data_IF_163629018762
#
_entry.id   IF_163629018762
#
_cell.length_a   1.000
_cell.length_b   1.000
_cell.length_c   1.000
_cell.angle_alpha   90.00
_cell.angle_beta   90.00
_cell.angle_gamma   90.00
#
_symmetry.space_group_name_H-M   'P 1'
#
loop_
_entity.id
_entity.type
_entity.pdbx_description
1 polymer ?
#
# COMPACT_ATOMS: atom_id res chain seq x y z
N UNK A 1 5.28 7.84 -9.68
CA UNK A 1 5.04 6.80 -10.45
C UNK A 1 4.43 5.45 -9.60
N UNK A 2 5.42 4.85 -9.25
CA UNK A 2 4.92 3.09 -8.43
C UNK A 2 3.59 3.64 -7.37
N UNK A 3 3.41 4.51 -6.83
CA UNK A 3 2.19 5.19 -6.07
C UNK A 3 1.16 4.75 -6.96
N UNK A 4 1.07 5.84 -8.04
CA UNK A 4 0.12 5.93 -9.01
C UNK A 4 -0.33 4.98 -9.66
N UNK A 5 0.46 3.87 -10.19
CA UNK A 5 0.01 2.65 -10.38
C UNK A 5 -0.54 1.77 -9.65
N UNK A 6 -0.42 1.80 -8.33
CA UNK A 6 -0.96 1.15 -7.44
C UNK A 6 -2.10 1.76 -7.03
N UNK A 7 -2.45 2.84 -6.94
CA UNK A 7 -3.98 3.39 -6.87
C UNK A 7 -4.88 2.98 -7.80
N UNK A 8 -4.11 3.16 -9.19
CA UNK A 8 -4.57 3.09 -10.35
C UNK A 8 -5.47 1.08 -10.47
N UNK A 9 -4.11 0.35 -9.87
CA UNK A 9 -4.92 -1.08 -9.69
C UNK A 9 -5.83 -1.57 -8.40
N UNK A 10 -5.57 -0.64 -7.68
CA UNK A 10 -6.12 -0.71 -6.47
C UNK A 10 -8.22 -0.64 -7.21
N UNK A 11 -8.05 0.94 -7.42
CA UNK A 11 -9.31 1.13 -8.02
C UNK A 11 -10.33 0.58 -8.91
N UNK A 12 -9.17 -0.15 -10.15
CA UNK A 12 -9.40 -1.05 -10.96
C UNK A 12 -10.02 -2.54 -10.17
N UNK A 13 -9.29 -3.07 -9.30
CA UNK A 13 -9.50 -4.53 -8.65
C UNK A 13 -10.46 -4.10 -7.88
N UNK A 14 -10.55 -3.25 -7.38
CA UNK A 14 -12.13 -3.17 -5.96
C UNK A 14 -13.16 -3.19 -7.05
N UNK A 15 -13.05 -2.81 -8.26
CA UNK A 15 -14.81 -3.19 -8.98
C UNK A 15 -15.00 -4.34 -9.35
N UNK A 16 -13.57 -4.85 -9.44
CA UNK A 16 -13.72 -6.16 -10.00
C UNK A 16 -14.16 -7.26 -8.59
N UNK A 17 -13.69 -6.83 -7.24
CA UNK A 17 -14.15 -7.73 -6.30
C UNK A 17 -16.00 -7.79 -5.94
N UNK A 18 -16.45 -6.16 -6.30
CA UNK A 18 -17.45 -5.83 -6.22
C UNK A 18 -18.58 -6.95 -7.03
N UNK A 19 -18.05 -6.90 -8.65
CA UNK A 19 -18.55 -7.51 -9.51
C UNK A 19 -18.46 -9.28 -9.08
N UNK A 20 -17.74 -9.66 -8.32
CA UNK A 20 -17.01 -11.41 -8.60
C UNK A 20 -18.04 -11.82 -7.35
N UNK A 21 -18.45 -13.40 -7.02
CA UNK A 21 -18.90 -13.98 -6.31
C UNK A 21 -17.70 -15.10 -6.73
N UNK A 22 -18.37 -15.63 -5.10
CA UNK A 22 -17.66 -16.84 -4.72
C UNK A 22 -16.37 -16.99 -4.26
N UNK A 23 -15.50 -18.10 -4.66
CA UNK A 23 -14.01 -18.07 -4.66
C UNK A 23 -13.80 -17.13 -5.81
N UNK A 24 -13.76 -16.47 -6.90
CA UNK A 24 -13.53 -15.70 -7.65
C UNK A 24 -13.36 -14.48 -6.96
N UNK A 25 -14.74 -13.79 -5.81
CA UNK A 25 -14.23 -12.63 -5.20
C UNK A 25 -12.83 -12.71 -4.00
N UNK A 26 -12.98 -13.87 -3.33
CA UNK A 26 -11.30 -13.84 -2.28
C UNK A 26 -10.41 -13.99 -4.08
N UNK A 27 -10.68 -14.53 -4.33
CA UNK A 27 -8.87 -14.20 -5.67
C UNK A 27 -9.16 -12.80 -5.71
N UNK A 28 -9.99 -12.47 -6.07
CA UNK A 28 -9.55 -10.84 -6.43
C UNK A 28 -9.21 -10.03 -5.06
N UNK A 29 -9.80 -10.11 -4.15
CA UNK A 29 -9.56 -9.69 -2.40
C UNK A 29 -7.99 -9.52 -2.51
N UNK A 30 -7.53 -10.83 -2.33
CA UNK A 30 -6.02 -11.28 -2.42
C UNK A 30 -5.37 -10.93 -3.23
N UNK A 31 -5.71 -10.67 -4.84
CA UNK A 31 -4.74 -9.96 -5.54
C UNK A 31 -4.75 -8.32 -5.32
N UNK A 32 -5.97 -8.11 -4.90
CA UNK A 32 -6.19 -6.58 -5.17
C UNK A 32 -5.66 -6.22 -3.84
N UNK A 33 -5.41 -6.85 -2.56
CA UNK A 33 -4.66 -6.61 -1.21
C UNK A 33 -3.22 -6.90 -1.72
N UNK A 34 -2.65 -7.57 -2.46
CA UNK A 34 -1.64 -7.87 -2.88
C UNK A 34 -0.30 -6.74 -3.65
N UNK A 35 -1.53 -6.33 -4.75
CA UNK A 35 -1.15 -5.24 -5.60
C UNK A 35 -1.15 -4.04 -4.45
N UNK A 36 -1.36 -3.42 -3.81
CA UNK A 36 -2.15 -2.24 -3.27
C UNK A 36 -1.02 -2.44 -1.88
N UNK A 37 -1.24 -3.41 -1.40
CA UNK A 37 0.04 -3.67 -0.17
C UNK A 37 1.97 -3.46 -0.46
N UNK A 38 1.57 -3.94 -1.99
CA UNK A 38 3.08 -3.63 -2.38
C UNK A 38 3.44 -2.57 -2.39
N UNK A 39 2.63 -1.82 -3.70
CA UNK A 39 2.65 -0.86 -4.05
C UNK A 39 2.91 0.44 -3.00
N UNK A 40 2.25 0.19 -1.92
CA UNK A 40 2.60 1.22 -0.64
C UNK A 40 3.76 0.89 0.05
N UNK A 41 4.17 -0.35 0.32
CA UNK A 41 5.56 -0.65 0.94
C UNK A 41 6.84 -0.49 -0.34
N UNK A 42 6.42 -0.52 -1.50
CA UNK A 42 7.52 -0.10 -2.53
C UNK A 42 7.64 1.22 -2.42
N UNK A 43 6.86 1.91 -2.61
CA UNK A 43 7.06 3.15 -2.42
C UNK A 43 7.78 3.53 -1.50
N UNK A 44 7.65 3.40 -0.05
CA UNK A 44 8.01 3.29 1.03
C UNK A 44 9.97 3.46 0.75
N UNK A 45 10.00 2.37 0.33
CA UNK A 45 11.40 1.90 0.67
C UNK A 45 11.91 2.53 -1.03
N UNK A 46 11.56 2.73 -1.66
CA UNK A 46 11.81 3.60 -2.60
C UNK A 46 12.17 5.11 -2.63
N UNK A 47 11.17 5.49 -1.49
CA UNK A 47 11.68 6.61 -0.86
C UNK A 47 12.96 6.88 0.03
N UNK A 48 13.37 5.69 1.16
CA UNK A 48 14.26 5.59 1.55
C UNK A 48 15.61 5.19 1.05
N UNK A 49 15.26 5.26 -0.28
CA UNK A 49 16.56 4.42 -1.38
C UNK A 49 17.20 6.28 -1.93
N UNK A 50 16.13 7.42 -2.37
CA UNK A 50 16.43 8.40 -2.06
C UNK A 50 16.94 9.18 -0.97
N UNK A 51 16.68 8.90 0.07
CA UNK A 51 16.91 9.55 1.74
C UNK A 51 18.49 8.66 1.85
N UNK A 52 19.86 9.77 1.61
CA UNK A 52 21.38 9.96 1.69
C UNK A 52 21.26 10.62 2.86
N UNK A 53 22.13 9.23 3.88
CA UNK A 53 22.67 9.03 4.85
C UNK A 53 24.17 8.79 5.07
N UNK A 54 24.99 9.72 5.59
CA UNK A 54 26.61 9.47 5.89
C UNK A 54 27.15 8.27 6.39
N UNK A 55 26.42 7.57 6.53
CA UNK A 55 26.52 6.16 7.16
C UNK A 55 26.18 4.79 6.35
N UNK A 56 26.78 3.82 6.49
CA UNK A 56 26.28 2.39 5.84
C UNK A 56 25.01 2.30 6.53
N UNK A 57 23.85 1.89 5.45
CA UNK A 57 22.61 1.77 5.58
C UNK A 57 22.25 -0.12 5.60
N UNK A 58 22.19 -0.67 6.25
CA UNK A 58 21.73 -2.01 6.12
C UNK A 58 20.28 -2.15 6.09
N UNK A 59 19.80 -3.53 6.00
CA UNK A 59 17.93 -3.40 6.14
C UNK A 59 17.82 -4.93 7.03
N UNK A 60 17.46 -4.80 7.86
CA UNK A 60 16.69 -6.57 8.77
C UNK A 60 15.29 -6.96 7.76
N UNK A 61 16.25 -8.19 6.75
CA UNK A 61 14.99 -9.05 6.16
C UNK A 61 14.13 -8.94 6.90
N UNK A 62 13.96 -9.89 8.41
CA UNK A 62 12.24 -10.09 8.74
C UNK A 62 11.72 -9.31 9.12
N UNK A 63 12.23 -7.84 9.66
CA UNK A 63 11.20 -7.12 9.66
C UNK A 63 10.66 -5.96 8.80
N UNK A 64 11.20 -6.14 7.26
CA UNK A 64 11.11 -5.76 6.29
C UNK A 64 10.18 -6.65 5.68
N UNK A 65 10.00 -8.07 5.74
CA UNK A 65 8.90 -8.89 5.28
C UNK A 65 7.72 -8.79 6.21
N UNK A 66 8.13 -8.40 7.51
CA UNK A 66 7.00 -7.94 8.22
C UNK A 66 6.13 -6.93 8.04
N UNK A 67 7.02 -5.73 7.93
CA UNK A 67 6.55 -4.57 7.16
C UNK A 67 5.51 -4.51 5.75
N UNK A 68 6.33 -5.20 4.84
CA UNK A 68 5.02 -5.72 3.52
C UNK A 68 3.63 -7.00 4.12
N UNK A 69 3.84 -7.59 4.95
CA UNK A 69 2.48 -8.08 5.69
C UNK A 69 1.83 -7.59 6.49
N UNK A 70 1.92 -6.32 7.24
CA UNK A 70 1.13 -5.69 7.12
C UNK A 70 0.24 -4.59 6.07
N UNK A 71 1.02 -4.42 5.43
CA UNK A 71 0.85 -3.14 4.36
C UNK A 71 -0.69 -4.16 3.70
N UNK A 72 0.13 -5.59 3.51
CA UNK A 72 -0.79 -6.30 2.28
C UNK A 72 -2.12 -6.64 3.24
N UNK A 73 -1.97 -7.32 4.86
CA UNK A 73 -3.28 -6.94 5.70
C UNK A 73 -4.23 -6.07 5.86
N UNK A 74 -3.46 -4.62 6.16
CA UNK A 74 -4.57 -3.84 5.97
C UNK A 74 -5.02 -3.41 5.02
N UNK A 75 -4.35 -3.57 3.40
CA UNK A 75 -4.98 -3.30 2.33
C UNK A 75 -6.20 -4.29 2.03
N UNK A 76 -5.75 -5.67 2.56
CA UNK A 76 -7.45 -6.55 2.62
C UNK A 76 -8.07 -6.51 3.35
N UNK A 77 -7.88 -5.59 4.43
CA UNK A 77 -8.94 -5.19 5.54
C UNK A 77 -9.77 -4.18 4.90
N UNK A 78 -9.05 -3.31 4.31
CA UNK A 78 -9.58 -1.96 3.49
C UNK A 78 -10.38 -2.72 2.42
N UNK A 79 -10.14 -3.45 1.74
CA UNK A 79 -10.99 -4.05 0.35
C UNK A 79 -12.23 -5.04 0.28
N UNK A 80 -12.05 -6.07 1.86
CA UNK A 80 -13.06 -6.79 2.22
C UNK A 80 -14.24 -5.54 2.68
N UNK A 81 -13.61 -4.36 3.56
CA UNK A 81 -14.86 -3.79 3.79
C UNK A 81 -15.37 -3.16 2.69
N UNK A 82 -14.93 -1.85 2.08
CA UNK A 82 -14.97 -1.50 0.95
C UNK A 82 -16.12 -2.39 -0.24
N UNK A 83 -15.88 -3.51 -0.21
CA UNK A 83 -16.34 -4.37 -1.19
C UNK A 83 -17.82 -5.13 -1.00
N UNK A 84 -18.71 -4.74 0.21
CA UNK A 84 -19.36 -5.19 0.99
C UNK A 84 -20.38 -4.63 -0.21
N UNK A 85 -21.61 -5.33 -0.07
CA UNK A 85 -22.76 -4.54 -1.01
C UNK A 85 -23.56 -3.73 -0.13
N UNK A 86 -23.87 -3.22 0.95
CA UNK A 86 -24.10 -2.74 1.66
C UNK A 86 -22.91 -2.20 2.68
N UNK A 87 -22.68 -0.44 1.77
CA UNK A 87 -21.50 -0.14 3.13
C UNK A 87 -22.38 1.29 3.08
N UNK A 88 -21.92 1.31 4.73
CA UNK A 88 -22.60 2.82 5.26
C UNK A 88 -20.70 3.17 5.68
N UNK A 89 -21.01 5.15 5.82
CA UNK A 89 -20.07 6.09 6.07
C UNK A 89 -19.12 5.55 7.03
N UNK A 90 -19.51 4.75 8.17
CA UNK A 90 -19.71 4.53 9.55
C UNK A 90 -18.17 3.12 8.99
N UNK A 91 -18.52 2.07 7.98
CA UNK A 91 -17.43 1.16 7.27
C UNK A 91 -16.64 2.00 6.73
N UNK A 92 -16.92 3.04 5.98
CA UNK A 92 -15.62 3.70 5.55
C UNK A 92 -14.82 4.41 6.34
N UNK A 93 -14.88 5.01 7.06
CA UNK A 93 -14.44 5.56 8.43
C UNK A 93 -13.59 4.21 9.35
N UNK A 94 -14.57 3.48 10.02
CA UNK A 94 -13.20 1.80 10.18
C UNK A 94 -12.45 1.75 9.46
N UNK A 95 -12.72 1.10 7.81
CA UNK A 95 -11.52 0.90 6.96
C UNK A 95 -10.62 1.78 6.81
N UNK A 96 -10.56 3.26 6.75
CA UNK A 96 -9.60 3.85 6.80
C UNK A 96 -8.97 4.26 7.87
N UNK A 97 -9.81 3.65 9.09
CA UNK A 97 -8.87 3.90 10.84
C UNK A 97 -7.66 2.71 10.46
N UNK A 98 -8.20 1.83 9.89
CA UNK A 98 -7.49 0.52 9.99
C UNK A 98 -6.53 0.41 8.85
N UNK A 99 -6.48 1.09 7.58
CA UNK A 99 -5.59 1.59 6.62
C UNK A 99 -4.79 2.81 7.07
N UNK A 100 -5.11 3.34 7.91
CA UNK A 100 -4.20 4.37 8.14
C UNK A 100 -2.97 3.99 9.34
N UNK A 101 -3.82 3.23 10.05
CA UNK A 101 -2.80 2.07 10.74
C UNK A 101 -1.95 0.99 10.05
N UNK A 102 -2.54 0.53 9.19
CA UNK A 102 -1.75 -0.19 8.32
C UNK A 102 -0.32 0.21 7.96
N UNK A 103 -0.73 1.94 6.91
CA UNK A 103 -0.20 2.75 6.47
C UNK A 103 1.30 3.06 7.29
N UNK A 104 1.50 3.63 8.79
CA UNK A 104 1.73 4.11 9.35
C UNK A 104 2.72 2.99 9.96
N UNK A 105 1.94 1.99 10.53
CA UNK A 105 2.76 0.79 11.34
C UNK A 105 3.63 0.19 10.14
N UNK A 106 3.62 0.24 8.60
CA UNK A 106 4.32 -0.32 7.89
C UNK A 106 5.77 0.38 7.59
N UNK A 107 5.43 2.04 7.41
CA UNK A 107 6.27 2.69 7.85
C UNK A 107 7.50 3.10 8.91
N UNK A 108 6.66 3.13 9.63
CA UNK A 108 7.41 2.82 11.02
C UNK A 108 8.04 1.44 11.06
N UNK A 109 7.37 0.73 10.75
CA UNK A 109 8.44 -0.71 10.81
C UNK A 109 9.45 -1.37 9.97
N UNK A 110 8.99 -0.61 9.02
CA UNK A 110 10.08 -0.04 7.62
C UNK A 110 11.31 0.61 8.07
N UNK A 111 11.29 1.83 8.95
CA UNK A 111 12.47 2.49 9.60
C UNK A 111 12.90 1.95 10.38
N UNK A 112 12.20 1.09 11.79
CA UNK A 112 12.82 -0.08 12.55
C UNK A 112 13.69 -1.16 11.74
N UNK A 113 13.64 -1.08 10.38
CA UNK A 113 14.66 -2.54 9.77
C UNK A 113 15.32 -1.98 9.71
N UNK A 114 16.08 -0.20 9.73
CA UNK A 114 17.30 0.03 9.54
C UNK A 114 18.13 -0.46 10.39
N UNK A 115 19.50 -0.53 9.97
CA UNK A 115 20.79 -1.08 10.81
C UNK A 115 21.50 -0.28 10.68
N UNK A 116 22.04 0.78 11.17
CA UNK A 116 22.97 1.97 11.16
C UNK A 116 23.44 2.15 12.87
N UNK A 117 25.26 2.62 12.44
CA UNK A 117 25.70 3.39 13.15
C UNK A 117 25.55 4.37 13.87
N UNK A 118 24.09 4.70 14.31
CA UNK A 118 23.40 6.04 14.53
C UNK A 118 21.75 5.43 15.48
N UNK A 119 21.42 6.42 16.49
CA UNK A 119 20.24 6.04 17.21
C UNK A 119 19.09 7.33 16.60
N UNK A 120 17.93 6.97 16.19
CA UNK A 120 16.72 7.04 15.73
C UNK A 120 15.97 8.74 16.90
N UNK A 121 15.92 9.59 16.65
CA UNK A 121 15.25 10.53 17.45
C UNK A 121 14.07 10.91 16.80
N UNK A 122 13.01 11.03 17.39
CA UNK A 122 11.60 11.27 16.51
C UNK A 122 11.23 12.87 17.02
N UNK A 123 10.52 13.17 16.48
CA UNK A 123 9.71 14.27 16.88
C UNK A 123 8.15 14.06 17.03
N UNK A 124 7.75 14.20 17.96
CA UNK A 124 6.30 13.79 18.16
C UNK A 124 5.13 14.68 17.61
N UNK A 125 5.71 15.87 17.48
CA UNK A 125 4.48 16.63 16.27
C UNK A 125 4.51 15.99 15.03
N UNK A 126 5.68 15.84 14.52
CA UNK A 126 5.94 15.29 12.81
C UNK A 126 5.24 13.85 12.77
N UNK A 127 5.46 12.98 13.84
CA UNK A 127 5.08 11.24 13.62
C UNK A 127 3.56 11.56 14.05
N UNK A 128 2.89 12.73 15.04
CA UNK A 128 1.06 12.63 14.91
C UNK A 128 0.75 13.25 13.51
N UNK A 129 1.51 14.37 12.86
CA UNK A 129 1.11 14.69 11.40
C UNK A 129 1.14 13.86 10.60
N UNK A 130 1.91 12.77 10.27
CA UNK A 130 2.26 12.06 9.71
C UNK A 130 0.58 10.97 9.70
N UNK A 131 0.52 10.13 11.11
CA UNK A 131 -0.35 9.87 10.80
C UNK A 131 -2.02 10.53 10.59
N UNK A 132 -2.03 11.57 11.10
CA UNK A 132 -3.17 12.32 10.34
C UNK A 132 -3.14 12.18 9.02
N UNK A 133 -2.09 12.73 8.29
CA UNK A 133 -2.03 12.28 6.76
C UNK A 133 -2.76 11.62 6.43
N UNK A 134 -2.13 9.86 7.34
CA UNK A 134 -2.37 8.90 6.57
C UNK A 134 -3.89 8.14 6.78
N UNK A 135 -4.34 9.16 7.85
CA UNK A 135 -5.76 8.54 7.93
C UNK A 135 -6.73 10.02 6.83
N UNK A 136 -6.69 11.20 6.33
CA UNK A 136 -6.72 11.45 5.40
C UNK A 136 -6.50 10.93 4.36
N UNK A 137 -5.44 10.89 3.95
CA UNK A 137 -5.19 9.77 2.75
C UNK A 137 -6.08 8.51 2.92
N UNK A 138 -6.31 7.85 3.83
CA UNK A 138 -6.92 6.52 3.19
C UNK A 138 -8.40 6.77 3.33
N UNK A 139 -8.73 8.12 4.10
CA UNK A 139 -10.26 8.18 4.15
C UNK A 139 -10.58 8.86 2.21
N UNK A 140 -9.33 9.30 1.54
CA UNK A 140 -9.97 9.75 1.16
C UNK A 140 -9.52 8.34 -0.49
N UNK A 141 -8.69 7.77 -0.10
CA UNK A 141 -8.70 6.43 -1.06
C UNK A 141 -9.62 5.45 -1.15
N UNK A 142 -10.20 5.49 0.16
CA UNK A 142 -11.61 4.33 0.27
C UNK A 142 -12.58 5.01 0.38
N UNK A 143 -13.02 6.73 0.22
CA UNK A 143 -14.07 6.81 -0.61
C UNK A 143 -14.21 7.00 -1.59
N UNK A 144 -13.08 7.18 -2.43
CA UNK A 144 -13.41 7.35 -3.66
C UNK A 144 -13.28 5.91 -4.55
N UNK A 145 -12.12 4.84 -4.10
CA UNK A 145 -13.00 3.41 -3.98
C UNK A 145 -14.40 2.83 -4.39
N UNK A 146 -15.13 3.82 -3.21
CA UNK A 146 -16.80 3.46 -2.33
C UNK A 146 -17.50 3.97 -3.49
N UNK A 147 -16.70 4.98 -4.35
CA UNK A 147 -17.94 5.76 -5.27
C UNK A 147 -17.38 5.47 -6.47
N UNK A 148 -16.63 4.60 -6.73
CA UNK A 148 -16.11 4.29 -7.84
C UNK A 148 -16.21 2.84 -8.55
N UNK A 149 -16.59 1.70 -6.80
CA UNK A 149 -16.69 0.39 -7.26
C UNK A 149 -17.38 0.23 -8.28
N UNK A 150 -18.86 0.71 -9.17
CA UNK A 150 -19.90 0.19 -9.66
C UNK A 150 -19.56 0.54 -10.88
N UNK A 151 -18.39 0.50 -11.02
CA UNK A 151 -17.97 0.87 -12.77
C UNK A 151 -18.46 1.80 -13.68
N UNK A 152 -18.87 2.91 -13.07
CA UNK A 152 -19.48 4.06 -13.39
C UNK A 152 -18.95 5.13 -14.00
N UNK A 153 -17.28 4.84 -14.09
CA UNK A 153 -16.74 6.42 -14.09
C UNK A 153 -16.19 6.06 -15.23
N UNK A 154 -16.08 7.40 -16.16
CA UNK A 154 -15.03 7.59 -17.23
C UNK A 154 -13.50 6.97 -16.83
N UNK A 155 -12.69 6.87 -17.47
CA UNK A 155 -11.67 5.85 -17.36
C UNK A 155 -10.54 7.16 -17.02
N UNK A 156 -10.70 8.69 -17.70
CA UNK A 156 -10.06 9.72 -17.35
C UNK A 156 -10.62 9.75 -15.66
N UNK A 157 -11.34 9.98 -15.18
CA UNK A 157 -11.88 10.17 -14.12
C UNK A 157 -11.00 9.32 -12.62
N UNK A 158 -10.89 8.16 -12.84
CA UNK A 158 -9.78 6.65 -12.36
C UNK A 158 -8.70 7.28 -12.85
N UNK A 159 -7.99 8.03 -13.74
CA UNK A 159 -6.50 8.09 -13.75
C UNK A 159 -6.19 9.16 -12.75
N UNK A 160 -7.07 10.49 -12.78
CA UNK A 160 -7.39 11.89 -12.21
C UNK A 160 -6.91 11.29 -10.46
N UNK A 161 -8.20 10.79 -10.20
CA UNK A 161 -8.02 9.98 -8.72
C UNK A 161 -6.53 9.01 -8.32
N UNK A 162 -6.36 8.12 -9.00
CA UNK A 162 -5.42 7.21 -9.02
C UNK A 162 -3.70 8.71 -8.98
N UNK A 163 -3.58 9.87 -9.83
CA UNK A 163 -2.36 10.53 -9.82
C UNK A 163 -3.13 11.02 -8.51
N UNK A 164 -3.96 11.44 -7.84
CA UNK A 164 -4.11 12.83 -6.48
C UNK A 164 -3.53 11.69 -5.53
N UNK A 165 -4.57 10.40 -5.09
CA UNK A 165 -3.84 9.69 -4.23
C UNK A 165 -2.36 9.14 -4.48
N UNK A 166 -1.85 8.93 -5.67
CA UNK A 166 -0.37 8.56 -5.63
C UNK A 166 0.85 9.63 -4.63
N UNK A 167 -0.22 10.97 -5.16
CA UNK A 167 0.98 12.19 -4.38
C UNK A 167 0.40 11.86 -3.35
N UNK A 168 -0.46 11.75 -2.51
CA UNK A 168 -0.88 11.81 -0.89
C UNK A 168 -0.10 10.52 -0.09
N UNK A 169 0.50 9.08 -1.40
CA UNK A 169 0.90 8.34 -0.45
C UNK A 169 2.44 8.80 -0.06
N UNK A 170 3.27 9.19 -0.77
CA UNK A 170 4.64 9.90 -0.35
C UNK A 170 4.26 11.39 0.29
N UNK A 171 3.68 12.10 0.10
CA UNK A 171 3.01 13.06 2.10
C UNK A 171 3.25 12.85 2.73
N UNK A 172 2.71 11.70 3.15
CA UNK A 172 2.56 10.57 4.54
C UNK A 172 3.78 10.54 4.70
N UNK A 173 4.94 9.77 3.95
CA UNK A 173 6.42 9.35 3.93
C UNK A 173 6.99 10.16 3.96
N UNK A 174 7.13 11.48 3.44
CA UNK A 174 8.19 12.13 3.84
C UNK A 174 7.89 13.03 4.91
N UNK A 175 6.40 13.35 5.46
CA UNK A 175 6.53 13.85 6.83
C UNK A 175 6.66 13.06 7.82
N UNK A 176 6.39 11.94 7.68
CA UNK A 176 6.83 10.78 8.45
C UNK A 176 8.78 10.73 8.80
N UNK A 177 9.17 11.02 7.43
CA UNK A 177 10.43 11.19 7.36
C UNK A 177 11.15 12.53 8.04
N UNK A 178 10.36 13.57 7.72
CA UNK A 178 11.08 14.62 8.58
C UNK A 178 10.62 14.77 9.79
N UNK A 179 9.75 13.45 10.73
CA UNK A 179 10.38 13.38 12.03
C UNK A 179 10.81 12.98 12.71
N UNK A 180 12.08 12.34 11.79
CA UNK A 180 13.31 11.84 12.34
C UNK A 180 14.14 12.37 12.04
N UNK A 181 15.64 12.56 13.16
CA UNK A 181 16.69 12.67 12.70
C UNK A 181 17.78 11.89 13.39
N UNK A 182 19.06 11.72 13.30
CA UNK A 182 19.63 10.88 13.74
C UNK A 182 20.57 11.46 13.99
N UNK A 183 21.51 10.43 15.44
CA UNK A 183 22.67 10.81 16.28
C UNK A 183 23.72 9.70 15.92
N UNK A 184 24.46 10.05 15.72
CA UNK A 184 25.69 8.98 15.73
C UNK A 184 25.78 8.13 16.95
N UNK A 185 26.41 6.68 17.24
CA UNK A 185 26.47 5.91 18.17
C UNK A 185 27.99 5.37 18.44
N UNK A 186 28.34 4.91 18.95
CA UNK A 186 30.00 3.57 18.83
C UNK A 186 29.14 2.63 19.04
N UNK A 187 27.44 2.15 19.28
CA UNK A 187 27.30 1.22 19.23
C UNK A 187 27.72 0.27 17.80
N UNK A 188 27.82 -0.67 17.65
CA UNK A 188 27.84 -1.55 16.78
C UNK A 188 26.52 -1.94 16.59
N UNK A 189 25.49 -1.59 15.07
CA UNK A 189 23.94 -2.59 14.97
C UNK A 189 24.64 -3.97 14.83
N UNK A 190 23.47 -4.39 15.13
CA UNK A 190 23.09 -5.92 15.20
C UNK A 190 23.12 -6.30 13.62
N UNK A 191 24.06 -7.24 12.78
CA UNK A 191 24.41 -7.42 11.17
C UNK A 191 23.23 -8.20 11.08
N UNK A 192 22.60 -9.41 12.03
CA UNK A 192 21.91 -10.57 11.87
C UNK A 192 21.05 -10.33 10.84
N UNK A 193 20.87 -11.26 10.07
CA UNK A 193 20.08 -11.02 9.01
C UNK A 193 20.05 -9.64 8.06
N UNK A 194 20.80 -8.73 8.09
CA UNK A 194 20.86 -7.82 7.89
C UNK A 194 21.04 -7.63 5.93
N UNK A 195 20.55 -7.30 5.11
CA UNK A 195 21.31 -6.83 3.69
C UNK A 195 21.70 -5.66 3.40
N UNK A 196 22.52 -5.25 2.72
CA UNK A 196 22.96 -3.73 2.50
C UNK A 196 22.19 -3.18 1.40
N UNK A 197 21.78 -1.85 1.86
CA UNK A 197 20.92 -1.13 0.63
C UNK A 197 20.85 -1.47 -0.76
N UNK A 198 22.05 -1.54 -1.34
CA UNK A 198 22.25 -1.69 -2.80
C UNK A 198 21.70 -2.82 -3.24
N UNK A 199 21.73 -4.19 -2.68
CA UNK A 199 21.52 -4.95 -3.01
C UNK A 199 19.90 -5.32 -2.74
N UNK A 200 19.53 -4.92 -1.51
CA UNK A 200 18.01 -4.70 -1.20
C UNK A 200 17.06 -3.72 -1.99
N UNK A 201 17.81 -2.56 -2.77
CA UNK A 201 17.23 -1.94 -3.79
C UNK A 201 17.09 -2.45 -4.98
N UNK A 202 17.98 -3.50 -5.80
CA UNK A 202 17.83 -3.89 -7.27
C UNK A 202 17.08 -5.04 -6.81
N UNK A 203 16.99 -5.75 -5.96
CA UNK A 203 16.00 -6.92 -5.80
C UNK A 203 14.68 -6.80 -5.51
N UNK A 204 14.53 -5.44 -4.62
CA UNK A 204 13.05 -4.90 -4.66
C UNK A 204 12.30 -4.20 -5.84
N UNK A 205 12.99 -3.61 -6.18
CA UNK A 205 12.81 -2.89 -7.78
C UNK A 205 12.12 -4.12 -8.76
N UNK A 206 12.92 -4.96 -9.08
CA UNK A 206 13.04 -5.59 -9.70
C UNK A 206 11.24 -7.13 -9.21
N UNK A 207 11.26 -7.16 -8.10
CA UNK A 207 10.20 -7.87 -7.37
C UNK A 207 8.83 -7.46 -7.73
N UNK A 208 8.89 -6.10 -7.11
CA UNK A 208 7.70 -4.89 -7.30
C UNK A 208 7.51 -4.86 -8.48
N UNK A 209 8.77 -4.86 -9.77
CA UNK A 209 7.96 -4.58 -11.41
C UNK A 209 7.16 -5.80 -11.66
N UNK A 210 7.86 -6.61 -11.08
CA UNK A 210 6.89 -7.80 -11.51
C UNK A 210 5.82 -8.23 -11.37
N UNK A 211 5.71 -8.31 -9.51
CA UNK A 211 4.29 -8.71 -9.07
C UNK A 211 3.48 -7.00 -9.94
N UNK A 212 3.78 -5.95 -9.37
CA UNK A 212 2.78 -4.76 -10.10
C UNK A 212 1.96 -5.43 -11.80
N UNK A 213 3.11 -5.46 -12.82
CA UNK A 213 2.74 -5.90 -13.46
C UNK A 213 2.46 -7.18 -14.27
N UNK A 214 2.66 -8.07 -13.37
CA UNK A 214 2.09 -9.55 -13.33
C UNK A 214 0.80 -9.38 -13.24
N UNK A 215 0.21 -8.53 -11.83
CA UNK A 215 -0.79 -8.51 -11.47
C UNK A 215 -1.89 -7.68 -12.80
N UNK A 216 -1.30 -6.59 -13.22
CA UNK A 216 -2.62 -6.10 -13.89
C UNK A 216 -2.01 -6.71 -15.52
N UNK A 217 -1.27 -7.83 -15.99
CA UNK A 217 -1.41 -8.42 -17.04
C UNK A 217 -1.88 -9.68 -17.33
N UNK A 218 -1.60 -10.09 -16.22
CA UNK A 218 -1.57 -11.74 -16.58
C UNK A 218 -3.42 -12.17 -15.44
N UNK A 219 -4.01 -11.12 -15.06
CA UNK A 219 -5.13 -11.45 -15.18
C UNK A 219 -6.31 -11.11 -16.20
N UNK A 220 -6.67 -12.49 -16.84
CA UNK A 220 -7.71 -12.61 -18.15
C UNK A 220 -9.10 -11.51 -17.74
N UNK A 221 -9.37 -10.53 -18.42
CA UNK A 221 -10.62 -9.92 -18.72
C UNK A 221 -11.76 -10.56 -18.55
N UNK A 222 -11.89 -11.81 -18.79
CA UNK A 222 -12.63 -12.93 -18.92
C UNK A 222 -13.08 -13.36 -17.20
N UNK A 223 -12.56 -13.16 -16.28
CA UNK A 223 -13.34 -14.37 -15.58
C UNK A 223 -14.05 -13.67 -14.44
N UNK A 224 -14.79 -12.15 -14.95
CA UNK A 224 -15.81 -11.84 -14.18
C UNK A 224 -17.42 -11.48 -15.43
N UNK A 225 -17.50 -11.94 -16.71
CA UNK A 225 -18.31 -11.82 -17.47
C UNK A 225 -19.42 -12.51 -16.24
N UNK A 226 -20.76 -11.83 -16.26
CA UNK A 226 -21.77 -12.36 -15.76
C UNK A 226 -22.26 -13.18 -16.78
N UNK A 227 -22.41 -14.44 -16.00
CA UNK A 227 -23.14 -15.81 -16.61
C UNK A 227 -24.12 -15.17 -16.88
N UNK A 228 -25.35 -15.06 -17.97
CA UNK A 228 -26.45 -14.87 -19.09
C UNK A 228 -27.34 -15.40 -18.11
N UNK A 229 -28.71 -14.97 -17.39
CA UNK A 229 -29.72 -15.76 -16.86
C UNK A 229 -30.07 -16.39 -17.95
N UNK A 230 -30.47 -17.74 -16.96
CA UNK A 230 -30.80 -19.03 -18.45
C UNK A 230 -32.46 -18.51 -18.48
N UNK A 231 -32.48 -18.15 -19.63
CA UNK A 231 -33.78 -17.66 -19.97
C UNK A 231 -34.85 -19.08 -20.04
N UNK A 232 -35.34 -19.42 -19.48
CA UNK A 232 -36.24 -20.89 -19.24
C UNK A 232 -37.47 -20.23 -20.52
N UNK A 233 -37.32 -20.83 -21.89
CA UNK A 233 -38.51 -20.40 -22.28
C UNK A 233 -39.69 -21.53 -22.12
N UNK A 234 -40.80 -20.55 -21.45
CA UNK A 234 -41.70 -21.37 -21.32
C UNK A 234 -42.99 -21.88 -22.37
#
# INVERSE_FOLDING_TARGET
>A
VIAIFASYAALDLAGRVTAARNSARLAWLVCGAVAMGTGIWSMHYTGMLAYHLPVSVYYHIPTVILSLIAAVAASFVALLIVSRPHVSVGHVAVGSLLMAVGISGMHYMGMASMRLSAMHQWDTTFVVLSVIIALIVALAALGLTYLFREDKLDKILKVVCAVIMGFAIPAMHYTAMAAVSYMGTSEKPDMTNAVDISDFANTTIIVVTFVLLGGVLLIPRGVAAPQKPVEFEA
#
